data_IF_447564163777
#
_entry.id   IF_447564163777
#
_cell.length_a   1.000
_cell.length_b   1.000
_cell.length_c   1.000
_cell.angle_alpha   90.00
_cell.angle_beta   90.00
_cell.angle_gamma   90.00
#
_symmetry.space_group_name_H-M   'P 1'
#
loop_
_entity.id
_entity.type
_entity.pdbx_description
1 polymer ?
#
# COMPACT_ATOMS: atom_id res chain seq x y z
N UNK A 1 26.41 33.69 29.24
CA UNK A 1 24.58 33.48 29.49
C UNK A 1 24.57 34.93 27.85
N UNK A 2 24.03 34.18 26.98
CA UNK A 2 23.20 34.58 25.77
C UNK A 2 22.21 33.81 25.41
N UNK A 3 21.17 33.91 25.47
CA UNK A 3 19.80 33.49 25.06
C UNK A 3 20.12 33.52 23.75
N UNK A 4 20.16 32.47 22.67
CA UNK A 4 20.07 32.42 21.46
C UNK A 4 18.26 32.18 21.11
N UNK A 5 17.81 33.24 20.72
CA UNK A 5 16.10 33.33 20.54
C UNK A 5 16.12 32.15 18.86
N UNK A 6 14.99 31.22 19.48
CA UNK A 6 14.96 30.00 18.34
C UNK A 6 13.93 31.59 17.38
N UNK A 7 14.30 31.81 16.70
CA UNK A 7 13.37 32.09 15.27
C UNK A 7 12.43 31.13 14.57
N UNK A 8 11.46 31.35 15.50
CA UNK A 8 10.52 30.33 14.80
C UNK A 8 10.05 30.43 13.03
N UNK A 9 10.67 30.21 12.33
CA UNK A 9 9.95 30.89 11.08
C UNK A 9 8.89 30.34 10.91
N UNK A 10 7.87 31.54 10.62
CA UNK A 10 6.54 31.77 10.21
C UNK A 10 6.06 30.60 9.64
N UNK A 11 4.59 29.61 9.42
CA UNK A 11 4.83 28.86 8.68
C UNK A 11 4.14 29.42 7.11
N UNK A 12 4.80 28.66 6.24
CA UNK A 12 4.43 29.10 4.68
C UNK A 12 3.16 28.45 4.63
N UNK A 13 1.99 29.78 4.45
CA UNK A 13 0.85 29.54 4.39
C UNK A 13 0.71 30.08 3.18
N UNK A 14 0.07 29.16 2.03
CA UNK A 14 -0.96 29.53 0.82
C UNK A 14 -2.73 30.57 1.30
N UNK A 15 -2.75 31.23 0.44
CA UNK A 15 -4.13 32.27 0.32
C UNK A 15 -4.61 31.33 -0.86
N UNK A 16 -5.99 30.98 -0.13
CA UNK A 16 -6.94 30.80 -1.27
C UNK A 16 -8.03 31.62 -0.40
N UNK A 17 -8.30 32.68 -1.40
CA UNK A 17 -9.03 33.75 -0.77
C UNK A 17 -8.75 33.97 1.16
N UNK A 18 -9.56 33.87 1.74
CA UNK A 18 -9.69 34.51 3.34
C UNK A 18 -9.18 33.02 3.70
N UNK A 19 -9.20 32.08 3.27
CA UNK A 19 -8.64 30.48 3.65
C UNK A 19 -6.91 31.13 3.50
N UNK A 20 -6.22 30.61 4.77
CA UNK A 20 -4.95 30.12 4.93
C UNK A 20 -4.63 28.13 4.77
N UNK A 21 -4.40 28.01 3.56
CA UNK A 21 -3.79 26.92 3.97
C UNK A 21 -2.79 26.31 3.99
N UNK A 22 -2.01 25.60 5.51
CA UNK A 22 -0.79 25.50 5.45
C UNK A 22 0.00 24.24 4.55
N UNK A 23 1.65 24.47 4.24
CA UNK A 23 1.78 23.63 3.30
C UNK A 23 1.78 22.45 3.52
N UNK A 24 1.70 21.96 4.86
CA UNK A 24 1.42 20.42 4.67
C UNK A 24 0.57 19.86 4.32
N UNK A 25 -0.63 20.60 4.03
CA UNK A 25 -1.59 20.03 3.36
C UNK A 25 -1.96 20.72 1.70
N UNK A 26 -1.35 21.70 1.60
CA UNK A 26 -1.47 21.85 0.07
C UNK A 26 -0.40 21.08 -0.79
N UNK A 27 0.96 21.04 -0.24
CA UNK A 27 1.74 20.92 -1.05
C UNK A 27 2.02 19.32 -1.61
N UNK A 28 1.28 18.11 -0.69
CA UNK A 28 1.15 16.99 -1.34
C UNK A 28 -0.06 16.51 -1.80
N UNK A 29 -0.91 17.40 -1.95
CA UNK A 29 -2.32 17.63 -2.53
C UNK A 29 -1.97 17.75 -3.80
N UNK A 30 -1.03 19.00 -4.29
CA UNK A 30 -0.79 19.38 -5.65
C UNK A 30 0.62 18.46 -6.57
N UNK A 31 1.18 17.87 -5.51
CA UNK A 31 1.59 17.08 -5.93
C UNK A 31 1.29 15.67 -6.51
N UNK A 32 0.32 15.31 -5.78
CA UNK A 32 -0.43 14.24 -6.14
C UNK A 32 -1.43 14.21 -6.95
N UNK A 33 -2.23 15.59 -7.18
CA UNK A 33 -3.22 15.94 -8.27
C UNK A 33 -2.33 15.77 -9.58
N UNK A 34 -0.96 16.26 -9.90
CA UNK A 34 -0.60 16.28 -10.91
C UNK A 34 0.12 14.99 -11.78
N UNK A 35 0.83 14.44 -10.65
CA UNK A 35 0.92 12.89 -10.60
C UNK A 35 -0.24 12.04 -11.25
N UNK A 36 -1.45 12.25 -10.80
CA UNK A 36 -2.44 11.61 -11.05
C UNK A 36 -3.11 12.03 -12.35
N UNK A 37 -2.99 13.24 -12.88
CA UNK A 37 -3.21 13.67 -14.59
C UNK A 37 -2.04 12.78 -15.17
N UNK A 38 -1.04 12.77 -14.85
CA UNK A 38 -0.34 12.08 -15.51
C UNK A 38 -0.45 10.52 -15.88
N UNK A 39 -0.53 9.98 -14.73
CA UNK A 39 -1.32 8.38 -14.81
C UNK A 39 -2.66 8.22 -15.29
N UNK A 40 -3.32 9.66 -15.28
CA UNK A 40 -4.66 9.31 -16.16
C UNK A 40 -4.68 8.92 -18.06
N UNK A 41 -3.42 9.83 -18.19
CA UNK A 41 -3.26 10.01 -19.53
C UNK A 41 -2.46 8.54 -19.92
N UNK A 42 -1.70 8.46 -19.13
CA UNK A 42 -0.66 7.12 -19.13
C UNK A 42 -1.60 5.97 -19.31
N UNK A 43 -2.42 5.97 -18.67
CA UNK A 43 -3.76 5.08 -18.19
C UNK A 43 -4.65 4.78 -19.25
N UNK A 44 -5.30 5.85 -20.45
CA UNK A 44 -5.97 6.30 -21.39
C UNK A 44 -5.14 5.80 -22.83
N UNK A 45 -3.99 6.30 -22.55
CA UNK A 45 -3.52 5.88 -24.05
C UNK A 45 -2.77 4.56 -23.92
N UNK A 46 -2.84 3.97 -22.78
CA UNK A 46 -2.25 2.74 -22.87
C UNK A 46 -4.12 1.22 -22.93
N UNK A 47 -4.62 2.29 -22.68
CA UNK A 47 -6.22 1.25 -23.08
C UNK A 47 -6.44 0.98 -24.50
N UNK A 48 -5.98 1.80 -25.05
CA UNK A 48 -6.17 1.72 -26.39
C UNK A 48 -5.48 0.36 -27.47
N UNK A 49 -4.38 -0.11 -26.65
CA UNK A 49 -3.58 -1.50 -27.12
C UNK A 49 -4.46 -2.75 -26.66
N UNK A 50 -5.52 -2.53 -25.62
CA UNK A 50 -6.14 -3.69 -25.32
C UNK A 50 -7.44 -4.11 -26.09
N UNK A 51 -6.89 -5.58 -25.75
CA UNK A 51 -7.86 -6.75 -27.09
C UNK A 51 -8.98 -6.53 -26.53
N UNK A 52 -10.40 -7.18 -26.43
CA UNK A 52 -11.39 -7.03 -26.16
C UNK A 52 -11.45 -8.24 -25.24
N UNK A 53 -11.99 -8.36 -23.95
CA UNK A 53 -12.40 -9.66 -22.60
C UNK A 53 -13.60 -9.95 -22.99
N UNK A 54 -13.88 -10.92 -23.06
CA UNK A 54 -15.19 -11.86 -23.04
C UNK A 54 -15.74 -11.86 -21.25
N UNK A 55 -16.90 -12.29 -21.01
CA UNK A 55 -17.38 -13.07 -20.17
C UNK A 55 -18.38 -13.56 -20.19
N UNK A 56 -18.32 -15.11 -19.00
CA UNK A 56 -17.17 -15.33 -17.88
C UNK A 56 -15.59 -15.46 -18.83
N UNK A 57 -14.63 -15.64 -17.79
CA UNK A 57 -13.53 -16.05 -18.17
C UNK A 57 -13.34 -16.63 -19.16
N UNK A 58 -12.14 -16.09 -19.89
CA UNK A 58 -11.36 -17.13 -20.39
C UNK A 58 -9.88 -17.73 -19.82
N UNK A 59 -10.07 -18.65 -20.12
CA UNK A 59 -8.70 -19.66 -19.49
C UNK A 59 -7.30 -18.67 -19.23
N UNK A 60 -7.40 -18.49 -17.63
CA UNK A 60 -6.39 -17.65 -17.34
C UNK A 60 -6.91 -16.34 -16.90
N UNK A 61 -7.90 -15.70 -17.41
CA UNK A 61 -8.31 -14.28 -17.63
C UNK A 61 -9.98 -14.18 -16.70
N UNK A 62 -9.72 -13.68 -15.59
CA UNK A 62 -11.25 -13.78 -14.70
C UNK A 62 -11.47 -12.70 -15.37
N UNK A 63 -13.02 -12.61 -15.76
CA UNK A 63 -13.82 -10.99 -16.06
C UNK A 63 -15.40 -11.40 -15.57
N UNK A 64 -15.40 -10.02 -14.30
CA UNK A 64 -16.73 -10.37 -13.97
C UNK A 64 -17.46 -9.70 -14.94
N UNK A 65 -17.20 -8.32 -15.99
CA UNK A 65 -17.84 -7.52 -17.25
C UNK A 65 -17.49 -7.59 -18.01
N UNK A 66 -17.84 -7.90 -19.40
CA UNK A 66 -17.11 -8.29 -20.63
C UNK A 66 -16.68 -6.61 -21.38
N UNK A 67 -15.37 -6.26 -21.52
CA UNK A 67 -14.68 -5.26 -21.87
C UNK A 67 -14.28 -5.56 -23.75
N UNK A 68 -14.93 -4.53 -24.38
CA UNK A 68 -14.57 -4.12 -25.60
C UNK A 68 -13.21 -3.85 -25.73
N UNK A 69 -12.48 -3.94 -26.92
CA UNK A 69 -11.49 -3.75 -27.17
C UNK A 69 -11.37 -1.83 -27.34
N UNK A 70 -9.99 -1.74 -26.71
CA UNK A 70 -10.20 -0.46 -26.27
C UNK A 70 -10.69 0.61 -25.91
N UNK A 71 -11.10 -0.24 -23.99
CA UNK A 71 -12.21 -0.05 -23.18
C UNK A 71 -12.11 1.36 -23.06
N UNK A 72 -11.31 2.35 -22.86
CA UNK A 72 -10.78 3.98 -22.36
C UNK A 72 -10.21 3.41 -21.06
N UNK A 73 -10.41 4.65 -20.21
CA UNK A 73 -10.25 4.76 -19.33
C UNK A 73 -10.73 3.77 -17.69
N UNK A 74 -11.54 4.10 -18.03
CA UNK A 74 -12.68 3.44 -16.54
C UNK A 74 -12.79 2.13 -16.80
N UNK A 75 -12.84 1.24 -18.54
CA UNK A 75 -12.43 -0.20 -18.55
C UNK A 75 -11.02 -0.96 -18.11
N UNK A 76 -9.91 0.16 -18.05
CA UNK A 76 -9.04 -0.29 -18.29
C UNK A 76 -8.13 -0.70 -16.62
N UNK A 77 -8.87 0.44 -15.72
CA UNK A 77 -8.66 0.92 -14.67
C UNK A 77 -9.28 -1.13 -13.35
N UNK A 78 -10.57 -1.33 -14.14
CA UNK A 78 -11.00 -2.52 -13.71
C UNK A 78 -10.53 -3.93 -13.51
N UNK A 79 -9.81 -3.89 -14.52
CA UNK A 79 -8.57 -5.10 -14.87
C UNK A 79 -8.38 -6.03 -13.82
N UNK A 80 -7.65 -7.28 -13.62
CA UNK A 80 -7.46 -8.11 -12.83
C UNK A 80 -8.12 -8.13 -11.30
N UNK A 81 -7.02 -7.51 -10.54
CA UNK A 81 -7.90 -7.76 -9.17
C UNK A 81 -9.05 -6.93 -9.29
N UNK A 82 -9.75 -5.85 -9.97
CA UNK A 82 -10.99 -5.19 -10.14
C UNK A 82 -11.55 -5.62 -10.45
N UNK A 83 -12.00 -6.63 -11.60
CA UNK A 83 -13.06 -7.68 -11.90
C UNK A 83 -13.30 -8.63 -10.50
N UNK A 84 -12.70 -9.15 -9.51
CA UNK A 84 -13.22 -9.27 -8.28
C UNK A 84 -13.59 -8.26 -7.26
N UNK A 85 -13.20 -7.31 -7.12
CA UNK A 85 -13.66 -5.65 -6.58
C UNK A 85 -15.07 -5.45 -7.02
N UNK A 86 -15.35 -5.67 -8.52
CA UNK A 86 -16.45 -5.30 -9.21
C UNK A 86 -17.30 -6.15 -8.81
N UNK A 87 -17.31 -7.64 -8.62
CA UNK A 87 -17.86 -8.80 -8.32
C UNK A 87 -18.59 -8.55 -7.05
N UNK A 88 -17.73 -8.85 -6.08
CA UNK A 88 -17.77 -8.25 -4.22
C UNK A 88 -18.72 -6.84 -4.19
N UNK A 89 -18.59 -6.22 -4.56
CA UNK A 89 -18.86 -4.51 -4.63
C UNK A 89 -20.40 -4.77 -4.96
N UNK A 90 -20.62 -5.82 -5.96
CA UNK A 90 -22.33 -5.73 -6.72
C UNK A 90 -23.08 -6.71 -6.46
N UNK A 91 -22.05 -8.42 -5.94
CA UNK A 91 -22.99 -9.30 -5.60
C UNK A 91 -22.61 -9.83 -4.01
N UNK A 92 -21.69 -8.92 -3.23
CA UNK A 92 -21.69 -9.04 -2.52
C UNK A 92 -20.42 -10.98 -2.34
N UNK A 93 -20.12 -11.49 -0.99
CA UNK A 93 -19.96 -12.59 -1.10
C UNK A 93 -20.95 -13.88 -0.80
N UNK A 94 -20.72 -14.54 -2.34
CA UNK A 94 -21.93 -15.39 -2.17
C UNK A 94 -21.21 -16.68 -2.21
N UNK A 95 -22.14 -17.85 -1.62
CA UNK A 95 -21.50 -19.55 -1.63
C UNK A 95 -22.19 -20.06 -2.98
N UNK A 96 -20.92 -20.45 -3.83
CA UNK A 96 -21.91 -21.29 -4.33
C UNK A 96 -22.69 -22.75 -4.57
N UNK A 97 -24.11 -22.93 -5.39
CA UNK A 97 -24.49 -23.72 -5.28
C UNK A 97 -24.00 -24.85 -5.40
N UNK A 98 -24.63 -26.00 -4.67
CA UNK A 98 -23.66 -27.13 -4.91
C UNK A 98 -24.58 -27.91 -6.23
N UNK A 99 -23.19 -28.29 -6.94
CA UNK A 99 -22.88 -28.02 -8.33
C UNK A 99 -22.93 -27.06 -9.46
N UNK A 100 -23.08 -25.96 -9.34
CA UNK A 100 -22.33 -24.99 -9.89
C UNK A 100 -20.85 -25.05 -10.37
N UNK A 101 -20.72 -25.01 -11.86
CA UNK A 101 -19.38 -25.18 -12.69
C UNK A 101 -19.00 -24.27 -12.15
N UNK A 102 -19.13 -22.79 -12.04
CA UNK A 102 -18.30 -21.67 -11.58
C UNK A 102 -18.10 -21.45 -9.96
N UNK A 103 -18.25 -22.53 -9.07
CA UNK A 103 -17.94 -22.67 -8.06
C UNK A 103 -16.61 -22.29 -7.21
N UNK A 104 -15.53 -22.28 -8.14
CA UNK A 104 -14.43 -22.11 -7.49
C UNK A 104 -14.40 -20.70 -7.85
N UNK A 105 -15.16 -19.74 -8.68
CA UNK A 105 -14.69 -18.22 -8.90
C UNK A 105 -15.52 -17.93 -8.13
N UNK A 106 -16.86 -18.40 -7.37
CA UNK A 106 -17.65 -17.68 -6.17
C UNK A 106 -16.50 -17.43 -5.08
N UNK A 107 -16.03 -18.76 -4.72
CA UNK A 107 -15.35 -19.25 -3.36
C UNK A 107 -13.52 -18.38 -3.61
N UNK A 108 -13.15 -17.88 -4.98
CA UNK A 108 -11.94 -16.83 -4.57
C UNK A 108 -11.97 -15.73 -4.80
N UNK A 109 -13.53 -15.19 -4.86
CA UNK A 109 -13.92 -14.02 -3.67
C UNK A 109 -13.11 -13.58 -2.73
N UNK A 110 -13.74 -14.68 -1.78
CA UNK A 110 -12.88 -14.53 -0.51
C UNK A 110 -11.80 -14.41 -0.50
N UNK A 111 -10.63 -14.59 -0.99
CA UNK A 111 -9.39 -14.07 -1.29
C UNK A 111 -9.28 -13.22 -0.62
N UNK A 112 -10.35 -12.01 -1.26
CA UNK A 112 -10.25 -10.93 -1.06
C UNK A 112 -10.95 -9.78 0.34
N UNK A 113 -10.05 -8.98 0.90
CA UNK A 113 -10.64 -8.63 2.28
C UNK A 113 -12.00 -7.74 2.20
N UNK A 114 -12.25 -7.60 3.01
CA UNK A 114 -14.34 -7.16 2.47
C UNK A 114 -13.81 -5.03 2.12
N UNK A 115 -13.16 -4.37 3.26
CA UNK A 115 -13.38 -3.10 3.16
C UNK A 115 -13.52 -2.55 2.20
N UNK A 116 -12.34 -2.55 1.02
CA UNK A 116 -12.49 -1.79 -0.08
C UNK A 116 -13.51 -2.13 -0.84
N UNK A 117 -14.03 -3.04 -1.23
CA UNK A 117 -15.60 -3.61 -2.11
C UNK A 117 -16.43 -2.93 -1.63
N UNK A 118 -16.26 -3.12 -0.08
CA UNK A 118 -17.93 -2.53 0.48
C UNK A 118 -17.82 -1.20 0.56
N UNK A 119 -16.74 -0.58 0.85
CA UNK A 119 -16.69 0.91 0.48
C UNK A 119 -17.29 1.38 -1.19
N UNK A 120 -16.99 0.77 -1.87
CA UNK A 120 -17.33 0.80 -3.04
C UNK A 120 -18.92 0.73 -3.57
N UNK A 121 -18.95 -0.56 -2.81
CA UNK A 121 -20.51 -0.82 -2.99
C UNK A 121 -21.32 0.19 -2.27
N UNK A 122 -21.02 0.39 -1.00
CA UNK A 122 -22.04 1.47 -0.35
C UNK A 122 -21.59 2.68 -1.46
N UNK A 123 -20.42 3.19 -1.88
CA UNK A 123 -21.23 4.68 -2.83
C UNK A 123 -21.69 4.00 -3.81
N UNK A 124 -21.54 3.22 -4.56
CA UNK A 124 -22.43 3.01 -5.43
C UNK A 124 -23.37 2.44 -5.47
N UNK A 125 -24.37 2.07 -4.38
CA UNK A 125 -25.47 2.35 -3.61
C UNK A 125 -26.25 3.53 -3.65
N UNK A 126 -25.38 4.39 -2.93
CA UNK A 126 -26.09 6.10 -2.68
C UNK A 126 -26.04 6.82 -4.01
N UNK A 127 -24.84 6.92 -4.56
CA UNK A 127 -24.66 7.59 -5.31
C UNK A 127 -25.12 6.94 -7.18
N UNK A 128 -25.70 6.16 -7.13
CA UNK A 128 -25.84 5.46 -8.60
C UNK A 128 -24.83 5.31 -9.36
N UNK A 129 -23.64 5.45 -9.52
CA UNK A 129 -22.85 5.62 -9.95
C UNK A 129 -21.86 4.17 -10.38
N UNK A 130 -21.55 3.95 -11.82
CA UNK A 130 -20.43 2.70 -12.13
C UNK A 130 -19.62 2.74 -11.07
N UNK A 131 -19.32 1.18 -11.04
CA UNK A 131 -18.07 0.52 -10.06
C UNK A 131 -16.76 1.61 -10.32
N UNK A 132 -16.14 1.38 -11.09
CA UNK A 132 -15.26 2.10 -12.31
C UNK A 132 -14.84 3.81 -11.70
N UNK A 133 -16.03 4.41 -11.70
CA UNK A 133 -16.45 6.15 -11.50
C UNK A 133 -15.99 6.05 -9.37
N UNK A 134 -16.59 5.08 -8.99
CA UNK A 134 -16.70 4.86 -7.68
C UNK A 134 -15.21 4.62 -7.03
N UNK A 135 -14.26 3.43 -7.74
CA UNK A 135 -13.02 2.97 -7.42
C UNK A 135 -12.31 4.04 -7.48
N UNK A 136 -12.48 5.38 -8.71
CA UNK A 136 -11.63 6.41 -9.12
C UNK A 136 -11.97 7.39 -8.00
N UNK A 137 -12.96 7.75 -7.67
CA UNK A 137 -12.98 9.14 -6.49
C UNK A 137 -12.63 8.36 -5.60
N UNK A 138 -13.10 7.30 -4.69
CA UNK A 138 -12.29 6.60 -3.24
C UNK A 138 -10.75 6.60 -2.98
N UNK A 139 -10.27 6.10 -4.56
CA UNK A 139 -8.70 5.99 -4.45
C UNK A 139 -8.20 7.00 -4.93
N UNK A 140 -8.81 8.26 -5.27
CA UNK A 140 -7.97 9.69 -5.59
C UNK A 140 -8.26 9.75 -3.62
N UNK A 141 -9.04 10.10 -3.42
CA UNK A 141 -9.32 10.41 -2.19
C UNK A 141 -8.38 10.12 -0.88
N UNK A 142 -8.75 8.62 -1.21
CA UNK A 142 -7.85 8.28 -0.10
C UNK A 142 -6.26 8.05 -0.09
N UNK A 143 -5.68 7.75 -1.38
CA UNK A 143 -4.70 8.34 -2.10
C UNK A 143 -4.16 10.01 -1.40
N UNK A 144 -5.09 10.79 -1.71
CA UNK A 144 -4.60 11.95 -1.47
C UNK A 144 -4.61 12.41 0.16
N UNK A 145 -5.67 12.00 1.03
CA UNK A 145 -5.56 11.98 2.02
C UNK A 145 -4.45 10.99 2.83
N UNK A 146 -3.64 10.01 2.36
CA UNK A 146 -2.04 9.14 2.56
C UNK A 146 -0.93 9.84 2.36
N UNK A 147 -1.00 10.62 1.30
CA UNK A 147 0.37 11.79 1.02
C UNK A 147 -0.02 12.96 2.43
N UNK A 148 -1.18 12.99 2.17
CA UNK A 148 -1.23 14.49 3.53
C UNK A 148 -0.76 13.83 5.36
N UNK A 149 -1.36 12.62 5.55
CA UNK A 149 -0.77 11.50 6.57
C UNK A 149 0.42 11.42 6.53
N UNK A 150 1.18 10.97 5.07
CA UNK A 150 2.88 10.36 5.00
C UNK A 150 3.55 11.74 5.27
N UNK A 151 3.24 12.98 5.01
CA UNK A 151 3.44 14.15 4.98
C UNK A 151 3.59 14.87 6.41
N UNK A 152 3.03 14.68 7.26
CA UNK A 152 2.43 14.83 8.09
C UNK A 152 3.34 14.27 9.51
N UNK A 153 3.56 13.00 9.34
CA UNK A 153 4.25 12.01 10.03
C UNK A 153 5.99 12.05 9.76
N UNK A 154 5.81 11.97 8.29
CA UNK A 154 7.63 12.71 8.30
C UNK A 154 8.09 13.92 8.33
N UNK A 155 7.38 15.03 8.42
CA UNK A 155 8.02 16.45 8.83
C UNK A 155 7.94 16.48 10.42
N UNK A 156 7.09 15.90 11.09
CA UNK A 156 8.16 15.67 12.61
C UNK A 156 9.13 15.49 12.98
N UNK A 157 9.94 14.76 12.64
CA UNK A 157 11.17 14.21 12.49
C UNK A 157 11.91 14.63 11.81
N UNK A 158 11.90 14.33 10.34
CA UNK A 158 12.96 14.46 9.51
C UNK A 158 12.77 15.78 8.33
N UNK A 159 12.04 16.41 8.75
CA UNK A 159 11.43 17.85 8.46
C UNK A 159 10.58 17.91 6.81
N UNK A 160 10.16 19.04 6.85
CA UNK A 160 9.21 19.33 5.49
C UNK A 160 10.00 18.51 4.22
N UNK A 161 11.54 18.66 3.93
CA UNK A 161 12.10 18.30 2.86
C UNK A 161 11.60 16.91 2.96
N UNK A 162 12.45 16.14 3.75
CA UNK A 162 12.17 14.77 3.53
C UNK A 162 10.50 14.26 3.11
N UNK A 163 9.69 14.70 3.97
CA UNK A 163 8.76 14.60 4.03
C UNK A 163 7.68 15.26 2.36
N UNK A 164 8.11 15.92 1.49
CA UNK A 164 7.92 16.29 0.18
C UNK A 164 8.36 15.24 -0.83
N UNK A 165 9.58 15.11 -0.08
CA UNK A 165 10.39 14.09 -1.14
C UNK A 165 9.53 12.81 -0.75
N UNK A 166 9.24 12.24 0.17
CA UNK A 166 8.52 10.93 0.28
C UNK A 166 7.41 10.90 -0.40
N UNK A 167 6.74 11.88 -0.31
CA UNK A 167 5.11 12.24 -1.35
C UNK A 167 5.54 12.47 -2.41
N UNK A 168 6.70 13.37 -3.13
CA UNK A 168 6.65 12.96 -4.60
C UNK A 168 7.08 11.77 -5.10
N UNK A 169 8.17 10.81 -4.48
CA UNK A 169 8.82 9.93 -4.98
C UNK A 169 7.75 8.75 -4.90
N UNK A 170 7.04 8.69 -4.13
CA UNK A 170 5.56 7.51 -3.64
C UNK A 170 4.69 7.90 -4.87
N UNK A 171 4.05 9.02 -4.67
CA UNK A 171 3.57 9.75 -6.15
C UNK A 171 3.78 9.47 -7.54
N UNK A 172 5.37 9.48 -7.89
CA UNK A 172 5.84 9.22 -8.98
C UNK A 172 6.07 7.24 -9.09
N UNK A 173 6.23 6.94 -8.21
CA UNK A 173 6.47 5.74 -7.89
C UNK A 173 6.29 4.52 -9.57
N UNK A 174 6.52 3.95 -9.61
CA UNK A 174 6.11 3.10 -11.13
C UNK A 174 4.64 2.31 -10.94
N UNK A 175 4.58 1.66 -10.18
CA UNK A 175 3.07 1.48 -9.62
C UNK A 175 1.66 2.15 -9.12
N UNK A 176 2.39 3.43 -9.32
CA UNK A 176 1.67 4.40 -8.81
C UNK A 176 -0.30 4.98 -9.31
N UNK A 177 0.34 4.44 -10.41
CA UNK A 177 -1.21 4.42 -11.27
C UNK A 177 -2.23 3.65 -10.91
N UNK A 178 -1.67 2.60 -10.40
CA UNK A 178 -2.75 1.47 -9.41
C UNK A 178 -3.68 2.51 -7.89
N UNK A 179 -3.48 3.96 -7.12
CA UNK A 179 -3.70 4.96 -7.08
C UNK A 179 -5.15 5.45 -8.20
N UNK A 180 -5.48 4.98 -8.73
CA UNK A 180 -6.83 5.24 -9.63
C UNK A 180 -7.16 3.55 -9.90
N UNK A 181 -6.97 2.97 -10.17
CA UNK A 181 -7.03 1.39 -10.72
C UNK A 181 -8.17 1.25 -9.68
N UNK A 182 -8.57 -0.01 -9.80
CA UNK A 182 -9.60 -0.83 -8.53
C UNK A 182 -8.56 -2.06 -7.81
N UNK A 183 -7.26 -1.49 -6.71
CA UNK A 183 -7.10 -1.69 -6.17
C UNK A 183 -7.33 -1.08 -4.62
N UNK A 184 -6.60 -1.61 -3.72
CA UNK A 184 -6.97 -1.35 -1.95
C UNK A 184 -5.83 -0.86 -2.26
N UNK A 185 -4.68 -0.60 -2.74
CA UNK A 185 -3.51 0.11 -2.31
C UNK A 185 -3.34 1.55 -1.82
N UNK A 186 -4.21 2.17 -2.23
CA UNK A 186 -4.54 3.88 -1.85
C UNK A 186 -5.08 3.79 -0.09
N UNK A 187 -6.17 3.12 -0.01
CA UNK A 187 -6.68 3.04 1.48
C UNK A 187 -5.54 1.97 2.09
N UNK A 188 -4.94 1.08 1.76
CA UNK A 188 -4.11 0.74 2.48
C UNK A 188 -2.65 1.30 3.32
N UNK A 189 -2.61 2.38 1.71
CA UNK A 189 -0.92 3.38 2.50
C UNK A 189 -1.90 4.21 3.00
N UNK A 190 -3.02 4.74 3.31
CA UNK A 190 -3.46 5.22 4.05
C UNK A 190 -3.91 5.35 5.23
N UNK A 191 -4.02 3.98 5.83
CA UNK A 191 -4.29 3.29 7.34
C UNK A 191 -2.44 2.98 7.97
N UNK A 192 -1.82 2.34 6.63
CA UNK A 192 -0.32 2.41 7.28
C UNK A 192 0.51 3.94 7.68
N UNK A 193 0.16 5.00 6.99
CA UNK A 193 0.75 6.35 7.50
C UNK A 193 0.07 6.74 8.51
N UNK A 194 -1.69 6.35 8.84
CA UNK A 194 -2.10 6.67 9.76
C UNK A 194 -1.88 5.72 11.35
N UNK A 195 -1.90 4.62 10.90
CA UNK A 195 -1.26 3.56 12.22
C UNK A 195 -0.06 4.34 12.46
N UNK A 196 1.19 4.45 11.83
CA UNK A 196 2.41 4.99 11.74
C UNK A 196 2.32 6.35 12.62
N UNK A 197 1.45 7.08 12.31
CA UNK A 197 1.01 8.55 12.94
C UNK A 197 0.80 8.95 14.33
N UNK A 198 0.12 8.03 14.57
CA UNK A 198 -0.97 7.43 15.73
C UNK A 198 -0.37 6.69 16.99
N UNK A 199 0.64 5.59 16.59
CA UNK A 199 1.75 5.37 17.26
C UNK A 199 2.76 6.11 17.81
N UNK A 200 2.94 7.51 16.68
CA UNK A 200 3.90 8.34 17.26
C UNK A 200 3.89 9.47 18.16
N UNK A 201 1.83 9.68 17.85
CA UNK A 201 1.19 10.58 18.84
C UNK A 201 0.49 9.53 20.06
N UNK A 202 1.05 8.84 20.14
CA UNK A 202 0.61 7.82 21.38
C UNK A 202 -1.10 7.51 21.58
N UNK A 203 -1.46 7.47 20.84
CA UNK A 203 -3.05 7.25 20.37
C UNK A 203 -3.44 5.78 20.23
N UNK A 204 -2.89 5.40 21.26
CA UNK A 204 -2.47 3.60 20.60
C UNK A 204 -4.24 3.25 20.69
N UNK A 205 -5.67 3.40 20.85
CA UNK A 205 -6.09 2.79 20.74
C UNK A 205 -7.15 3.17 19.54
N UNK A 206 -6.43 4.44 18.77
CA UNK A 206 -7.08 4.59 17.35
C UNK A 206 -6.04 4.01 16.33
N UNK A 207 -5.18 3.54 16.82
CA UNK A 207 -3.97 2.86 16.02
C UNK A 207 -4.64 0.98 16.26
N UNK A 208 -5.30 0.98 16.99
CA UNK A 208 -5.78 -0.44 17.10
C UNK A 208 -6.82 -0.51 15.78
N UNK A 209 -7.94 0.55 15.73
CA UNK A 209 -8.64 0.67 15.03
C UNK A 209 -8.27 0.47 13.66
N UNK A 210 -7.29 1.94 13.65
CA UNK A 210 -6.85 1.18 12.15
C UNK A 210 -6.36 0.55 11.58
N UNK A 211 -5.72 -0.69 12.77
CA UNK A 211 -5.13 -1.58 12.15
C UNK A 211 -6.27 -3.12 11.67
N UNK A 212 -6.82 -3.02 12.51
CA UNK A 212 -8.20 -3.98 12.64
C UNK A 212 -8.87 -3.30 10.94
N UNK A 213 -9.33 -1.80 10.70
CA UNK A 213 -9.57 -1.84 9.43
C UNK A 213 -8.51 -2.08 8.21
N UNK A 214 -6.95 -1.79 8.47
CA UNK A 214 -5.99 -2.09 7.38
C UNK A 214 -6.60 -4.06 7.48
N UNK A 215 -6.22 -4.76 8.41
CA UNK A 215 -6.48 -6.27 8.36
C UNK A 215 -7.24 -6.58 7.41
N UNK A 216 -9.00 -5.91 7.72
CA UNK A 216 -9.85 -5.93 6.42
C UNK A 216 -9.56 -5.83 4.76
N UNK A 217 -8.42 -4.64 4.73
CA UNK A 217 -7.96 -4.06 3.62
C UNK A 217 -6.76 -5.13 2.71
N UNK A 218 -5.79 -5.22 3.44
CA UNK A 218 -4.91 -6.16 3.06
C UNK A 218 -3.98 -7.12 4.16
N UNK A 219 -3.49 -7.99 3.63
CA UNK A 219 -2.84 -8.96 5.06
C UNK A 219 -1.25 -7.98 5.32
N UNK A 220 -1.25 -7.06 5.76
CA UNK A 220 0.29 -6.11 5.97
C UNK A 220 0.60 -5.70 7.62
N UNK A 221 -0.34 -6.44 8.23
CA UNK A 221 -0.39 -6.08 9.62
C UNK A 221 0.83 -6.72 10.87
N UNK A 222 1.33 -7.73 10.09
CA UNK A 222 2.63 -8.12 11.05
C UNK A 222 3.88 -7.50 11.39
N UNK A 223 4.26 -6.59 10.55
CA UNK A 223 4.78 -5.82 10.64
C UNK A 223 4.91 -5.17 11.70
N UNK A 224 3.71 -4.35 11.63
CA UNK A 224 3.59 -3.31 12.36
C UNK A 224 3.54 -3.76 14.06
N UNK A 225 3.31 -4.98 14.09
CA UNK A 225 4.28 -5.74 15.55
C UNK A 225 5.30 -5.37 16.01
N UNK A 226 6.07 -5.51 15.19
CA UNK A 226 7.33 -5.25 15.38
C UNK A 226 7.84 -3.19 15.50
N UNK A 227 7.11 -2.73 14.56
CA UNK A 227 6.84 -1.79 14.95
C UNK A 227 6.92 -1.26 16.31
N UNK A 228 5.63 -1.60 16.66
CA UNK A 228 4.35 -1.39 17.93
C UNK A 228 5.95 -1.66 19.31
N UNK A 229 6.64 -2.98 19.02
CA UNK A 229 7.68 -3.43 19.89
C UNK A 229 8.52 -2.82 19.64
N UNK A 230 9.18 -2.42 18.87
CA UNK A 230 10.56 -1.01 18.80
C UNK A 230 9.99 0.10 20.12
N UNK A 231 8.88 1.08 19.02
CA UNK A 231 8.35 2.13 19.89
C UNK A 231 8.52 1.90 21.59
N UNK A 232 7.63 0.24 21.88
CA UNK A 232 7.63 0.43 23.52
C UNK A 232 9.08 0.21 24.16
N UNK A 233 10.22 -0.33 23.34
CA UNK A 233 11.14 0.03 24.02
C UNK A 233 11.86 0.80 23.95
N UNK A 234 11.63 1.77 23.18
CA UNK A 234 12.20 3.12 23.00
C UNK A 234 11.48 3.89 23.89
N UNK A 235 10.50 3.75 24.10
CA UNK A 235 9.72 4.56 25.39
C UNK A 235 9.90 4.17 27.03
N UNK A 236 10.07 2.54 26.76
CA UNK A 236 10.78 2.07 28.07
C UNK A 236 11.98 2.39 28.33
N UNK A 237 13.37 2.70 27.69
CA UNK A 237 14.18 3.09 27.71
C UNK A 237 14.39 4.84 28.00
N UNK A 238 13.25 5.59 27.57
CA UNK A 238 13.30 7.32 27.87
C UNK A 238 12.35 7.78 28.95
N UNK A 239 11.82 6.31 30.10
CA UNK A 239 10.70 6.35 30.98
C UNK A 239 11.15 7.28 32.24
N UNK A 240 12.50 7.08 32.59
CA UNK A 240 13.45 8.41 33.48
C UNK A 240 12.85 9.83 33.28
N UNK A 241 12.78 10.05 32.27
CA UNK A 241 12.42 11.36 31.67
C UNK A 241 10.85 11.76 31.52
N UNK A 242 10.25 10.72 30.74
CA UNK A 242 9.25 10.89 30.23
C UNK A 242 8.01 9.33 30.81
N UNK A 243 7.97 9.65 31.87
CA UNK A 243 6.81 8.06 32.72
C UNK A 243 5.93 8.13 32.28
N UNK A 244 5.76 6.55 31.50
CA UNK A 244 4.95 5.53 30.93
C UNK A 244 3.72 5.54 31.99
N UNK A 245 2.45 5.50 31.49
CA UNK A 245 1.28 5.58 31.81
C UNK A 245 0.83 4.08 31.97
N UNK A 246 0.43 3.16 32.96
CA UNK A 246 -0.43 2.25 32.70
C UNK A 246 -1.00 1.91 31.91
N UNK A 247 -2.01 2.84 31.08
CA UNK A 247 -2.42 2.87 29.81
C UNK A 247 -2.27 2.88 28.68
N UNK A 248 -0.57 3.34 28.57
CA UNK A 248 0.08 3.49 27.41
C UNK A 248 0.72 2.16 27.20
N UNK A 249 1.08 1.16 28.44
CA UNK A 249 1.81 0.20 28.53
C UNK A 249 0.65 -1.07 27.93
N UNK A 250 -0.82 -0.61 28.29
CA UNK A 250 -1.54 -1.34 27.70
C UNK A 250 -2.21 -1.23 26.49
N UNK A 251 -2.21 -0.01 26.18
CA UNK A 251 -2.58 0.15 24.95
C UNK A 251 -1.57 -0.02 23.95
N UNK A 252 -0.31 -0.11 23.93
CA UNK A 252 0.73 -0.99 23.11
C UNK A 252 0.78 -1.80 23.22
N UNK A 253 0.55 -2.88 24.68
CA UNK A 253 0.43 -4.53 24.36
C UNK A 253 -0.60 -4.97 23.77
N UNK A 254 -1.81 -4.25 23.77
CA UNK A 254 -3.32 -4.57 22.92
C UNK A 254 -2.71 -4.20 21.64
N UNK A 255 -2.22 -3.15 21.11
CA UNK A 255 -1.74 -2.69 19.82
C UNK A 255 -1.02 -4.01 19.17
N UNK A 256 0.14 -4.51 19.63
CA UNK A 256 1.07 -5.49 19.55
C UNK A 256 0.49 -6.66 18.84
N UNK A 257 -0.63 -6.97 20.07
CA UNK A 257 -1.12 -8.37 19.88
C UNK A 257 -2.25 -8.52 18.34
N UNK A 258 -3.05 -7.62 18.39
CA UNK A 258 -3.83 -7.04 17.41
C UNK A 258 -3.29 -7.30 16.14
N UNK A 259 -1.89 -6.60 15.64
CA UNK A 259 -1.10 -6.73 14.59
C UNK A 259 -0.75 -7.70 14.24
N UNK A 260 -0.33 -8.92 15.14
CA UNK A 260 0.06 -10.10 14.93
C UNK A 260 -1.52 -10.97 14.43
N UNK A 261 -2.66 -10.80 15.26
CA UNK A 261 -3.61 -11.82 15.25
C UNK A 261 -4.75 -10.84 13.80
N UNK A 262 -4.48 -9.76 13.57
CA UNK A 262 -5.45 -9.10 12.73
C UNK A 262 -5.30 -10.01 11.46
N UNK A 263 -3.56 -10.25 10.96
CA UNK A 263 -3.46 -11.32 9.95
C UNK A 263 -4.16 -12.56 9.38
N UNK A 264 -4.96 -13.36 10.68
CA UNK A 264 -5.85 -14.15 10.39
C UNK A 264 -7.74 -13.85 10.50
N UNK A 265 -8.06 -12.58 10.69
CA UNK A 265 -9.31 -12.44 10.96
C UNK A 265 -10.29 -12.45 10.17
N UNK A 266 -9.71 -11.81 8.52
CA UNK A 266 -10.21 -12.41 7.03
C UNK A 266 -10.44 -14.23 7.07
N UNK A 267 -9.20 -14.50 6.88
CA UNK A 267 -8.94 -15.80 6.94
C UNK A 267 -9.71 -16.72 8.25
N UNK A 268 -10.16 -16.24 8.94
CA UNK A 268 -10.90 -16.85 10.03
C UNK A 268 -12.56 -17.11 10.15
N UNK A 269 -12.53 -15.63 8.97
CA UNK A 269 -14.03 -15.25 8.63
C UNK A 269 -14.45 -16.21 7.75
N UNK A 270 -13.37 -16.36 7.07
CA UNK A 270 -13.96 -16.82 5.38
C UNK A 270 -13.62 -18.66 5.95
N UNK A 271 -13.19 -18.99 6.84
CA UNK A 271 -13.16 -20.58 7.01
C UNK A 271 -14.62 -21.03 7.52
N UNK A 272 -14.93 -20.09 8.54
CA UNK A 272 -16.08 -20.22 9.58
C UNK A 272 -17.31 -20.58 8.12
N UNK A 273 -17.28 -19.51 7.62
CA UNK A 273 -18.35 -19.11 6.15
C UNK A 273 -18.68 -20.07 5.24
N UNK A 274 -17.38 -20.53 5.00
CA UNK A 274 -17.66 -21.82 4.01
C UNK A 274 -17.63 -23.13 4.44
N UNK A 275 -17.50 -23.41 5.55
CA UNK A 275 -17.17 -24.75 6.73
C UNK A 275 -18.18 -25.34 5.82
N UNK A 276 -19.53 -24.96 5.41
CA UNK A 276 -20.24 -25.85 5.05
C UNK A 276 -20.42 -26.33 3.80
N UNK A 277 -19.26 -25.86 2.88
CA UNK A 277 -19.43 -26.23 1.35
C UNK A 277 -18.54 -27.13 0.84
N UNK A 278 -19.39 -27.99 0.38
CA UNK A 278 -18.81 -29.50 -0.51
C UNK A 278 -18.76 -28.65 -1.87
N UNK A 279 -17.53 -28.04 -2.30
CA UNK A 279 -17.36 -27.63 -3.41
C UNK A 279 -16.38 -28.48 -3.91
N UNK A 280 -16.91 -29.65 -5.03
CA UNK A 280 -16.36 -30.19 -5.93
C UNK A 280 -15.03 -29.84 -7.05
N UNK A 281 -14.15 -29.81 -6.08
CA UNK A 281 -12.79 -29.67 -6.82
C UNK A 281 -12.29 -28.03 -6.60
N UNK A 282 -12.87 -27.88 -5.79
CA UNK A 282 -11.91 -26.58 -4.90
C UNK A 282 -10.92 -27.16 -3.74
N UNK A 283 -9.84 -26.97 -3.97
CA UNK A 283 -9.40 -27.07 -3.07
C UNK A 283 -9.37 -26.22 -1.84
N UNK A 284 -10.30 -26.07 -0.66
CA UNK A 284 -10.54 -25.26 0.41
C UNK A 284 -8.91 -24.84 0.99
N UNK A 285 -7.82 -25.73 0.66
CA UNK A 285 -6.63 -25.43 1.19
C UNK A 285 -6.00 -24.17 0.21
N UNK A 286 -6.39 -23.77 -1.01
CA UNK A 286 -5.87 -22.54 -2.09
C UNK A 286 -6.74 -21.41 -1.66
N UNK A 287 -7.87 -21.03 -1.25
CA UNK A 287 -8.31 -20.05 -0.99
C UNK A 287 -7.57 -19.45 0.48
N UNK A 288 -7.59 -20.30 1.10
CA UNK A 288 -7.29 -19.78 2.58
C UNK A 288 -5.82 -19.85 2.55
N UNK A 289 -4.92 -20.44 1.75
CA UNK A 289 -3.54 -20.40 1.18
C UNK A 289 -3.37 -19.05 0.54
N UNK A 290 -4.02 -18.85 -0.58
CA UNK A 290 -3.76 -17.77 -1.32
C UNK A 290 -3.31 -16.51 -0.29
N UNK A 291 -3.97 -16.51 0.83
CA UNK A 291 -3.75 -15.13 1.54
C UNK A 291 -2.60 -15.40 2.74
N UNK A 292 -1.88 -16.83 2.67
CA UNK A 292 -0.79 -16.64 3.56
C UNK A 292 0.28 -17.75 2.60
N UNK A 293 1.08 -16.78 1.57
CA UNK A 293 1.44 -17.27 0.95
C UNK A 293 2.92 -17.54 0.65
N UNK A 294 3.45 -17.35 -0.01
CA UNK A 294 4.43 -17.69 -0.54
C UNK A 294 5.73 -18.04 1.25
N UNK A 295 5.52 -19.63 1.24
CA UNK A 295 6.47 -20.53 1.98
C UNK A 295 7.76 -19.88 1.49
N UNK A 296 8.71 -18.79 2.15
CA UNK A 296 9.55 -17.95 1.91
C UNK A 296 9.96 -17.81 0.41
N UNK A 297 8.70 -16.89 0.19
CA UNK A 297 8.67 -16.37 -1.97
C UNK A 297 9.85 -16.20 -2.17
N UNK A 298 10.84 -15.10 -1.62
CA UNK A 298 12.07 -14.76 -2.50
C UNK A 298 13.14 -15.80 -2.16
N UNK A 299 13.15 -16.26 -1.28
CA UNK A 299 14.37 -17.13 -0.93
C UNK A 299 13.93 -18.62 -1.96
N UNK A 300 12.48 -19.06 -2.05
CA UNK A 300 12.83 -20.38 -2.56
C UNK A 300 12.90 -19.87 -4.53
N UNK A 301 11.65 -18.78 -4.77
CA UNK A 301 12.33 -18.29 -5.60
C UNK A 301 13.97 -18.18 -6.36
N UNK A 302 14.57 -17.61 -5.60
CA UNK A 302 16.17 -17.89 -5.64
C UNK A 302 16.71 -18.79 -5.52
N UNK A 303 16.53 -19.45 -4.77
CA UNK A 303 16.92 -20.64 -4.47
C UNK A 303 16.69 -22.03 -6.14
N UNK A 304 15.77 -21.82 -6.73
CA UNK A 304 15.07 -22.31 -7.72
C UNK A 304 16.15 -22.00 -9.32
N UNK A 305 16.31 -20.60 -9.40
CA UNK A 305 16.62 -19.87 -10.31
C UNK A 305 18.32 -20.00 -10.13
N UNK A 306 18.75 -20.05 -8.92
CA UNK A 306 20.12 -19.34 -8.80
C UNK A 306 21.00 -20.22 -8.12
N UNK A 307 20.26 -21.21 -7.21
CA UNK A 307 20.92 -22.09 -5.99
C UNK A 307 20.81 -21.27 -4.69
N UNK A 308 21.60 -21.83 -3.77
CA UNK A 308 22.36 -20.85 -2.75
C UNK A 308 23.11 -19.95 -2.97
N UNK A 309 23.31 -19.21 -4.29
CA UNK A 309 24.11 -17.84 -4.27
C UNK A 309 22.81 -17.07 -4.14
N UNK A 310 21.53 -17.47 -4.48
CA UNK A 310 20.44 -16.85 -4.76
C UNK A 310 19.91 -16.41 -3.31
N UNK A 311 20.12 -17.54 -2.31
CA UNK A 311 19.48 -17.46 -0.80
C UNK A 311 20.55 -16.54 -0.37
N UNK A 312 22.02 -16.61 -0.38
CA UNK A 312 22.48 -15.55 0.37
C UNK A 312 22.50 -14.27 -0.40
N UNK A 313 22.18 -13.50 -1.41
CA UNK A 313 21.82 -12.36 -2.00
C UNK A 313 20.62 -12.00 -1.51
N UNK A 314 19.61 -13.04 -0.84
CA UNK A 314 18.48 -12.48 -0.63
C UNK A 314 18.43 -12.22 1.21
N UNK A 315 19.37 -12.88 1.86
CA UNK A 315 19.83 -12.81 3.04
C UNK A 315 20.71 -11.82 3.47
N UNK A 316 21.27 -11.55 2.21
CA UNK A 316 22.40 -9.81 2.54
C UNK A 316 20.89 -9.32 2.11
N UNK A 317 20.23 -8.73 1.35
CA UNK A 317 18.84 -8.17 1.46
C UNK A 317 18.28 -7.87 3.13
N UNK A 318 18.29 -8.54 2.98
CA UNK A 318 17.45 -8.37 4.53
C UNK A 318 18.47 -7.85 5.72
N UNK A 319 20.15 -8.22 5.77
CA UNK A 319 20.79 -7.52 6.29
C UNK A 319 21.01 -6.04 6.64
N UNK A 320 20.86 -5.80 4.81
CA UNK A 320 20.92 -4.41 4.52
C UNK A 320 19.59 -3.56 5.09
N UNK A 321 19.20 -4.31 5.14
CA UNK A 321 17.62 -3.36 5.57
C UNK A 321 17.99 -3.17 6.95
N UNK A 322 18.51 -4.10 7.68
CA UNK A 322 18.64 -4.16 9.27
C UNK A 322 19.95 -3.31 9.66
N UNK A 323 21.04 -3.21 8.47
CA UNK A 323 21.81 -2.23 8.72
C UNK A 323 21.74 -0.91 8.10
N UNK A 324 21.32 -0.77 7.19
CA UNK A 324 20.48 0.46 6.71
C UNK A 324 19.88 1.12 8.14
N UNK A 325 18.66 0.70 8.49
CA UNK A 325 17.89 1.06 9.61
C UNK A 325 18.53 1.48 10.61
N UNK A 326 19.59 0.61 11.14
CA UNK A 326 20.20 1.21 12.46
C UNK A 326 21.39 2.23 12.74
N UNK A 327 21.50 2.43 10.88
CA UNK A 327 22.71 3.47 10.18
C UNK A 327 22.52 5.06 10.63
N UNK A 328 23.68 6.25 10.60
CA UNK A 328 22.96 7.33 11.59
C UNK A 328 22.02 7.90 10.06
N UNK A 329 22.50 7.23 8.21
CA UNK A 329 21.25 7.72 7.61
C UNK A 329 19.46 7.65 8.05
N UNK A 330 19.64 7.23 8.82
CA UNK A 330 17.71 7.09 9.25
C UNK A 330 17.53 7.69 10.54
N UNK A 331 18.51 8.34 10.66
CA UNK A 331 18.39 8.73 12.51
C UNK A 331 17.41 9.82 12.62
N UNK A 332 17.05 10.68 11.54
CA UNK A 332 16.38 11.90 11.89
C UNK A 332 14.81 11.29 11.75
N UNK A 333 14.73 9.75 11.08
CA UNK A 333 13.55 9.21 10.46
C UNK A 333 12.27 9.10 11.31
N UNK A 334 12.34 9.11 12.32
CA UNK A 334 11.66 8.85 13.44
C UNK A 334 11.32 7.34 13.81
N UNK A 335 11.18 6.86 15.09
CA UNK A 335 11.39 5.42 15.48
C UNK A 335 10.67 4.21 14.32
N UNK A 336 9.22 4.57 14.47
CA UNK A 336 8.22 4.13 13.83
C UNK A 336 8.25 4.49 12.16
N UNK A 337 9.05 5.03 11.46
CA UNK A 337 9.39 5.42 9.68
C UNK A 337 10.36 4.38 9.61
N UNK A 338 11.64 4.36 10.44
CA UNK A 338 12.46 3.50 10.41
C UNK A 338 12.25 2.40 10.42
N UNK A 339 11.28 1.60 11.49
CA UNK A 339 11.41 0.57 11.20
C UNK A 339 10.40 -0.28 10.33
N UNK A 340 9.33 0.35 9.90
CA UNK A 340 8.75 -0.07 8.76
C UNK A 340 9.10 0.27 7.79
N UNK A 341 10.49 1.10 7.73
CA UNK A 341 11.66 0.86 6.59
C UNK A 341 12.25 -0.32 6.28
N UNK A 342 12.72 -1.17 7.25
CA UNK A 342 13.23 -2.31 7.15
C UNK A 342 12.38 -3.92 7.00
N UNK A 343 11.17 -3.50 8.32
CA UNK A 343 10.42 -4.62 8.55
C UNK A 343 9.22 -4.94 7.20
N UNK A 344 8.83 -3.69 6.65
CA UNK A 344 7.94 -4.03 5.68
C UNK A 344 8.64 -4.35 4.78
N UNK A 345 9.90 -4.58 4.05
CA UNK A 345 10.63 -4.87 2.63
C UNK A 345 10.66 -6.34 3.12
N UNK A 346 11.47 -6.71 4.65
CA UNK A 346 11.63 -7.96 4.84
C UNK A 346 10.23 -8.72 4.70
N UNK A 347 9.43 -7.96 5.25
CA UNK A 347 8.00 -9.14 5.28
C UNK A 347 7.72 -9.40 3.85
N UNK A 348 8.03 -8.47 2.69
CA UNK A 348 7.91 -8.85 1.30
C UNK A 348 8.57 -10.20 1.08
N UNK A 349 10.00 -10.22 1.62
CA UNK A 349 10.73 -11.14 0.80
C UNK A 349 10.50 -12.14 1.69
N UNK A 350 9.55 -12.60 2.65
CA UNK A 350 9.25 -13.77 3.15
C UNK A 350 8.05 -14.47 2.17
N UNK A 351 7.18 -13.12 2.14
CA UNK A 351 5.50 -13.13 1.87
C UNK A 351 5.27 -13.34 0.22
N UNK A 352 5.96 -11.99 -0.49
CA UNK A 352 5.54 -12.45 -1.96
C UNK A 352 6.12 -13.37 -2.97
N UNK A 353 5.87 -13.35 -3.66
CA UNK A 353 6.61 -14.13 -4.41
C UNK A 353 6.95 -13.37 -5.77
N UNK A 354 8.33 -13.71 -6.11
CA UNK A 354 8.85 -12.51 -7.65
C UNK A 354 7.59 -12.80 -9.06
N UNK A 355 7.21 -11.51 -8.89
CA UNK A 355 6.44 -11.33 -9.99
C UNK A 355 6.08 -10.21 -10.32
N UNK A 356 6.02 -9.70 -11.32
CA UNK A 356 6.21 -7.76 -11.82
C UNK A 356 4.82 -6.78 -10.68
N UNK A 357 3.34 -8.18 -10.30
CA UNK A 357 2.53 -7.50 -9.16
C UNK A 357 3.57 -6.98 -8.06
N UNK A 358 4.77 -7.60 -7.64
CA UNK A 358 5.92 -7.18 -6.38
C UNK A 358 5.24 -5.66 -6.65
N UNK A 359 5.71 -4.31 -7.57
CA UNK A 359 6.07 -3.15 -7.54
C UNK A 359 4.63 -2.58 -6.40
N UNK A 360 3.73 -3.01 -7.04
CA UNK A 360 2.62 -2.75 -6.12
C UNK A 360 2.58 -2.90 -4.62
N UNK A 361 3.19 -3.85 -4.40
CA UNK A 361 3.39 -4.04 -2.99
C UNK A 361 4.45 -3.13 -2.32
N UNK A 362 5.46 -2.22 -3.10
CA UNK A 362 6.46 -1.63 -2.61
C UNK A 362 5.90 0.01 -2.63
N UNK A 363 4.20 0.06 -2.65
CA UNK A 363 3.73 1.53 -2.62
C UNK A 363 3.82 1.76 -1.02
N UNK A 364 3.47 0.79 0.11
CA UNK A 364 3.66 0.33 0.63
C UNK A 364 5.20 1.07 1.78
N UNK A 365 6.13 0.46 0.94
CA UNK A 365 7.50 0.86 1.62
C UNK A 365 7.41 1.91 1.26
N UNK A 366 7.14 3.15 1.30
CA UNK A 366 7.19 4.99 0.90
C UNK A 366 8.80 4.70 1.74
N UNK A 367 8.85 4.51 2.61
CA UNK A 367 10.07 5.13 3.25
C UNK A 367 11.75 5.00 2.67
N UNK A 368 11.08 4.10 1.97
CA UNK A 368 12.56 3.85 0.74
C UNK A 368 12.76 5.26 -0.07
N UNK A 369 12.19 5.91 0.07
CA UNK A 369 11.76 7.43 -0.51
C UNK A 369 12.92 8.29 0.07
N UNK A 370 13.16 8.11 1.32
CA UNK A 370 13.92 8.66 2.06
C UNK A 370 15.32 8.72 2.37
N UNK A 371 15.81 7.03 1.65
CA UNK A 371 17.02 6.65 1.08
C UNK A 371 17.82 7.80 -0.21
N UNK A 372 16.83 8.47 -0.63
CA UNK A 372 16.96 10.13 -1.59
C UNK A 372 17.65 10.82 -0.82
N UNK A 373 17.19 10.94 1.11
CA UNK A 373 17.22 12.40 1.18
C UNK A 373 18.32 12.13 2.52
N UNK A 374 18.61 11.00 2.96
CA UNK A 374 19.19 10.79 4.74
C UNK A 374 18.70 11.04 5.31
N UNK A 375 19.46 11.43 6.45
CA UNK A 375 19.44 12.79 7.28
C UNK A 375 19.91 13.76 7.20
N UNK A 376 18.92 14.55 6.92
CA UNK A 376 19.79 15.76 6.64
C UNK A 376 19.15 16.45 8.34
N UNK A 377 21.25 16.56 8.32
CA UNK A 377 20.90 17.85 10.06
C UNK A 377 20.86 18.85 9.88
N UNK A 378 20.88 19.55 8.58
CA UNK A 378 20.78 21.10 8.28
C UNK A 378 19.45 21.66 7.71
N UNK A 379 18.71 22.69 7.98
CA UNK A 379 17.81 22.96 6.97
C UNK A 379 18.26 23.30 5.45
N UNK A 380 19.46 23.63 5.19
CA UNK A 380 19.97 23.48 4.14
C UNK A 380 20.25 21.78 2.93
N UNK A 381 19.32 22.32 2.29
CA UNK A 381 19.48 21.05 1.09
C UNK A 381 20.66 21.62 -0.02
N UNK A 382 21.81 20.26 -0.29
CA UNK A 382 22.07 20.81 -1.04
C UNK A 382 21.45 20.94 -2.35
N UNK A 383 21.99 21.69 -3.56
CA UNK A 383 21.12 21.45 -4.53
C UNK A 383 21.29 21.01 -5.25
N UNK A 384 22.30 19.86 -4.94
CA UNK A 384 22.71 18.33 -6.10
C UNK A 384 21.57 17.49 -5.41
N UNK A 385 21.35 17.87 -4.55
CA UNK A 385 20.32 16.55 -3.35
C UNK A 385 18.58 16.91 -3.93
N UNK A 386 18.45 18.03 -3.77
CA UNK A 386 17.45 18.45 -4.89
C UNK A 386 17.20 18.09 -6.25
N UNK A 387 18.40 18.18 -7.32
CA UNK A 387 18.85 17.59 -8.32
C UNK A 387 18.47 15.71 -8.74
N UNK A 388 19.07 15.10 -7.49
CA UNK A 388 18.79 13.71 -7.42
C UNK A 388 17.58 13.56 -7.27
N UNK A 389 16.58 14.14 -6.43
CA UNK A 389 15.59 13.50 -6.02
C UNK A 389 14.30 13.99 -7.69
N UNK A 390 14.39 15.32 -7.94
CA UNK A 390 13.64 15.60 -9.25
C UNK A 390 13.88 14.53 -10.38
N UNK A 391 15.55 14.27 -10.08
CA UNK A 391 15.36 12.92 -11.77
C UNK A 391 15.20 11.80 -11.07
N UNK A 392 15.40 11.00 -10.07
CA UNK A 392 14.56 9.58 -9.99
C UNK A 392 13.08 9.78 -9.68
N UNK A 393 12.63 10.96 -9.41
CA UNK A 393 10.89 11.21 -9.70
C UNK A 393 10.28 10.96 -11.07
N UNK A 394 11.24 11.93 -12.33
CA UNK A 394 11.16 11.89 -13.44
C UNK A 394 11.84 10.22 -14.30
N UNK A 395 12.30 9.69 -13.76
CA UNK A 395 12.74 8.00 -14.31
C UNK A 395 11.81 7.59 -14.05
N UNK A 396 11.12 7.49 -12.61
CA UNK A 396 10.11 6.87 -11.89
C UNK A 396 8.55 6.93 -13.05
N UNK A 397 8.34 8.25 -12.91
CA UNK A 397 7.57 8.58 -13.57
C UNK A 397 7.24 7.99 -15.41
N UNK A 398 8.73 8.11 -15.70
CA UNK A 398 8.74 7.13 -17.06
C UNK A 398 8.05 6.38 -17.00
N UNK A 399 8.52 5.07 -16.00
CA UNK A 399 8.44 4.10 -15.83
C UNK A 399 6.99 3.19 -16.21
N UNK A 400 6.00 4.17 -15.36
CA UNK A 400 4.94 3.88 -15.39
C UNK A 400 4.08 3.94 -16.62
N UNK A 401 5.24 3.94 -17.95
CA UNK A 401 4.34 3.88 -19.30
C UNK A 401 4.55 2.34 -19.55
N UNK A 402 5.79 2.17 -19.62
CA UNK A 402 5.76 0.35 -19.78
C UNK A 402 5.14 -0.38 -18.28
N UNK A 403 5.36 -0.19 -17.65
CA UNK A 403 4.70 -1.25 -16.77
C UNK A 403 3.54 -0.92 -16.27
N UNK A 404 2.47 0.27 -16.72
CA UNK A 404 1.07 0.31 -17.45
C UNK A 404 0.88 -0.56 -18.49
N UNK A 405 1.87 -0.41 -19.45
CA UNK A 405 1.50 -1.42 -20.77
C UNK A 405 1.52 -3.18 -20.52
N UNK A 406 2.51 -2.86 -19.88
CA UNK A 406 2.53 -4.59 -19.51
C UNK A 406 1.89 -4.96 -17.80
N UNK A 407 1.61 -4.57 -17.25
CA UNK A 407 1.03 -5.03 -16.04
C UNK A 407 -0.79 -4.81 -16.16
N UNK A 408 -0.81 -3.76 -16.55
CA UNK A 408 -2.63 -3.67 -16.81
C UNK A 408 -3.27 -4.07 -18.09
N UNK A 409 -2.48 -3.82 -18.97
CA UNK A 409 -3.27 -3.81 -20.21
C UNK A 409 -2.82 -5.21 -20.84
N UNK A 410 -4.17 -5.92 -21.26
CA UNK A 410 -4.20 -7.39 -22.29
C UNK A 410 -4.18 -7.21 -23.14
N UNK A 411 -2.69 -7.43 -23.67
CA UNK A 411 -2.66 -7.43 -25.15
C UNK A 411 -2.92 -8.64 -26.36
N UNK A 412 -2.96 -9.85 -25.29
CA UNK A 412 -3.53 -11.13 -26.30
C UNK A 412 -4.52 -12.01 -25.03
N UNK A 413 -5.16 -12.97 -25.45
CA UNK A 413 -5.38 -13.66 -24.64
C UNK A 413 -5.11 -15.00 -24.71
N UNK A 414 -3.94 -15.63 -25.42
CA UNK A 414 -2.89 -16.52 -25.45
C UNK A 414 -1.66 -16.01 -24.55
N UNK A 415 -1.58 -16.76 -23.76
CA UNK A 415 -0.38 -16.82 -23.24
C UNK A 415 -0.79 -16.70 -21.81
N UNK A 416 1.14 -16.41 -20.61
CA UNK A 416 0.99 -15.99 -19.37
C UNK A 416 1.09 -14.76 -19.49
N UNK A 417 -0.36 -14.11 -19.04
CA UNK A 417 -0.22 -12.91 -19.03
C UNK A 417 0.69 -12.29 -18.01
N UNK A 418 1.46 -11.37 -18.00
CA UNK A 418 2.27 -10.65 -16.28
C UNK A 418 0.69 -9.93 -15.91
N UNK A 419 0.67 -10.90 -14.18
CA UNK A 419 -0.22 -10.26 -13.34
C UNK A 419 0.57 -9.51 -12.59
N UNK A 420 -0.68 -8.09 -12.27
CA UNK A 420 0.22 -7.04 -11.88
C UNK A 420 0.17 -7.02 -10.15
#
# INVERSE_FOLDING_TARGET
MAAETAQTSAPSTWRLGRLTVPLSIWLPLVIFALTRLYGFVVIALAARHQVALPSPAHPGIYQFAAHPSSPGYLGLITNWDGQWYERIATLGYHLPAVGDPHGKDALWAFAFPPLFPTVIGAMMTVTGLSFAVCVTVVNLLAGAAAMVVMFALIERTAGRFAAGTAVLFTSCFVAAPLFQAAYSEAIALLLVCTVLLLIARRRYCWAVVAVILLSLTRLVTPPLAIVVLVHAVVRYRGRTEDPIRRSEMVGMAVLGVVSLASVTLWSTITKVITSGVKATGADRGSVSNAVIVGRFGWFTNAYEHIGWIGVVGVALLVVLFVVVAISPVTRTWGVEVRTWFAIYPIFLLFVAGVHAGVFRYFLLAFPLALLLVGSPEREDIPRKRAIFVVAASVISLALQVPWVSHALVVTALAGKPWLP
#
